data_IF_999569640577
#
_entry.id   IF_999569640577
#
_cell.length_a   1.000
_cell.length_b   1.000
_cell.length_c   1.000
_cell.angle_alpha   90.00
_cell.angle_beta   90.00
_cell.angle_gamma   90.00
#
_symmetry.space_group_name_H-M   'P 1'
#
loop_
_entity.id
_entity.type
_entity.pdbx_description
1 polymer ?
#
# COMPACT_ATOMS: atom_id res chain seq x y z
N UNK A 1 46.35 12.71 -12.56
CA UNK A 1 45.63 11.88 -12.59
C UNK A 1 44.35 12.27 -12.33
N UNK A 2 43.14 11.96 -13.00
CA UNK A 2 41.97 12.19 -13.09
C UNK A 2 41.14 12.03 -11.73
N UNK A 3 40.03 13.60 -11.05
CA UNK A 3 39.80 13.52 -10.09
C UNK A 3 38.23 12.58 -9.97
N UNK A 4 38.57 11.21 -8.87
CA UNK A 4 37.37 10.56 -8.82
C UNK A 4 35.82 11.30 -8.29
N UNK A 5 35.19 11.48 -9.36
CA UNK A 5 33.89 12.12 -8.98
C UNK A 5 33.30 10.88 -8.05
N UNK A 6 33.17 11.38 -6.99
CA UNK A 6 32.37 10.57 -5.99
C UNK A 6 30.94 11.45 -5.87
N UNK A 7 29.86 9.88 -6.45
CA UNK A 7 28.95 9.80 -6.96
C UNK A 7 28.38 9.72 -4.99
N UNK A 8 27.84 10.62 -4.24
CA UNK A 8 27.35 10.46 -3.27
C UNK A 8 26.18 9.78 -3.90
N UNK A 9 26.26 8.06 -3.61
CA UNK A 9 24.86 7.90 -3.31
C UNK A 9 23.63 8.38 -2.04
N UNK A 10 22.42 9.56 -2.51
CA UNK A 10 21.78 9.53 -1.65
C UNK A 10 21.90 8.34 -0.35
N UNK A 11 21.90 8.85 0.67
CA UNK A 11 21.73 8.08 1.83
C UNK A 11 20.06 8.22 2.14
N UNK A 12 18.99 7.31 1.75
CA UNK A 12 17.62 7.09 1.61
C UNK A 12 17.72 6.69 3.56
N UNK A 13 17.83 8.01 4.19
CA UNK A 13 17.38 7.63 5.82
C UNK A 13 16.10 7.88 5.73
N UNK A 14 15.28 6.75 6.28
CA UNK A 14 14.24 5.71 6.18
C UNK A 14 13.85 6.47 7.92
N UNK A 15 12.84 7.16 7.61
CA UNK A 15 12.29 8.09 9.46
C UNK A 15 11.56 7.10 10.11
N UNK A 16 11.78 7.02 11.05
CA UNK A 16 11.54 6.34 12.40
C UNK A 16 10.51 5.50 12.57
N UNK A 17 9.32 6.58 11.62
CA UNK A 17 8.10 6.50 11.34
C UNK A 17 7.75 6.68 10.14
N UNK A 18 6.91 6.14 9.65
CA UNK A 18 6.27 6.34 8.40
C UNK A 18 4.82 5.84 8.01
N UNK A 19 4.09 7.32 7.42
CA UNK A 19 2.62 6.82 7.83
C UNK A 19 1.86 6.03 6.34
N UNK A 20 1.32 5.12 6.88
CA UNK A 20 0.76 4.31 5.53
C UNK A 20 -0.61 5.14 5.17
N UNK A 21 0.02 5.39 3.45
CA UNK A 21 -0.31 6.07 2.40
C UNK A 21 -1.77 5.01 1.85
N UNK A 22 -1.27 3.93 1.86
CA UNK A 22 -2.32 3.09 1.17
C UNK A 22 -1.98 1.70 1.99
N UNK A 23 -2.81 0.53 1.78
CA UNK A 23 -3.26 -1.02 2.15
C UNK A 23 -3.66 -1.46 1.17
N UNK A 24 -3.32 -2.84 0.44
CA UNK A 24 -3.94 -3.72 -0.48
C UNK A 24 -3.77 -4.88 0.20
N UNK A 25 -4.77 -5.94 0.24
CA UNK A 25 -4.76 -7.32 0.53
C UNK A 25 -5.45 -8.14 0.02
N UNK A 26 -4.47 -8.99 -0.85
CA UNK A 26 -4.86 -9.45 -1.68
C UNK A 26 -4.96 -11.38 -0.49
N UNK A 27 -5.56 -12.86 -1.62
CA UNK A 27 -5.48 -13.71 -1.29
C UNK A 27 -5.48 -14.79 -2.23
N UNK A 28 -4.95 -15.62 -2.22
CA UNK A 28 -5.38 -17.13 -2.62
C UNK A 28 -5.80 -17.98 -1.39
N UNK A 29 -6.17 -19.56 -1.81
CA UNK A 29 -6.32 -20.53 -0.97
C UNK A 29 -4.81 -20.94 0.18
N UNK A 30 -3.50 -20.41 -0.57
CA UNK A 30 -2.30 -21.20 0.62
C UNK A 30 -1.54 -19.57 1.20
N UNK A 31 -1.96 -18.37 0.50
CA UNK A 31 -1.49 -17.13 0.68
C UNK A 31 -2.13 -16.20 1.26
N UNK A 32 -1.94 -15.39 1.81
CA UNK A 32 -2.36 -13.70 2.05
C UNK A 32 -1.64 -12.93 1.45
N UNK A 33 -1.31 -11.94 0.77
CA UNK A 33 -0.40 -10.86 0.10
C UNK A 33 -1.03 -9.32 0.78
N UNK A 34 0.14 -8.92 1.43
CA UNK A 34 -0.03 -7.41 2.11
C UNK A 34 0.56 -7.00 0.96
N UNK A 35 0.05 -5.19 0.53
CA UNK A 35 1.05 -4.69 0.12
C UNK A 35 0.86 -3.10 0.82
N UNK A 36 1.78 -2.91 1.51
CA UNK A 36 1.85 -1.42 2.19
C UNK A 36 2.49 -0.30 1.18
N UNK A 37 2.17 0.78 1.14
CA UNK A 37 2.30 1.91 0.44
C UNK A 37 2.40 3.10 1.43
N UNK A 38 3.95 3.59 1.61
CA UNK A 38 4.41 4.91 1.60
C UNK A 38 4.92 6.00 1.08
N UNK A 39 4.59 6.88 1.13
CA UNK A 39 4.75 7.88 0.03
C UNK A 39 4.78 7.17 -1.26
N UNK A 40 6.40 7.21 -1.79
CA UNK A 40 6.80 6.34 -2.89
C UNK A 40 7.08 5.34 -2.63
N UNK A 41 7.51 4.28 -1.49
CA UNK A 41 7.98 3.08 -1.16
C UNK A 41 6.91 2.05 -1.09
N UNK A 42 6.70 0.82 -1.68
CA UNK A 42 5.69 0.18 -0.97
C UNK A 42 6.78 -1.11 -0.82
N UNK A 43 6.11 -1.54 0.06
CA UNK A 43 6.49 -3.25 0.54
C UNK A 43 5.10 -4.59 0.60
N UNK A 44 6.18 -5.35 -0.05
CA UNK A 44 4.95 -6.70 -0.31
C UNK A 44 5.34 -7.78 0.95
N UNK A 45 4.28 -8.28 1.77
CA UNK A 45 4.39 -8.95 2.69
C UNK A 45 3.37 -10.43 2.25
N UNK A 46 4.00 -11.80 2.25
CA UNK A 46 3.43 -12.74 1.98
C UNK A 46 3.33 -13.26 3.48
N UNK A 47 1.77 -13.49 3.56
CA UNK A 47 1.70 -14.58 5.19
C UNK A 47 0.67 -15.99 4.86
N UNK A 48 1.01 -16.83 5.60
CA UNK A 48 0.09 -17.87 5.36
C UNK A 48 -1.14 -17.41 5.85
N UNK A 49 -2.58 -18.14 5.65
CA UNK A 49 -3.65 -17.79 6.15
C UNK A 49 -3.57 -18.01 7.95
N UNK A 50 -2.71 -18.53 8.56
CA UNK A 50 -2.61 -18.97 10.36
C UNK A 50 -2.32 -17.28 10.75
N UNK A 51 -1.00 -16.87 9.87
CA UNK A 51 -0.43 -15.92 10.04
C UNK A 51 -1.64 -14.24 9.88
N UNK A 52 -2.13 -14.45 8.86
CA UNK A 52 -2.77 -13.00 8.57
C UNK A 52 -4.56 -13.25 9.58
N UNK A 53 -4.85 -14.45 9.97
CA UNK A 53 -5.99 -14.67 11.07
C UNK A 53 -5.15 -13.71 12.26
N UNK A 54 -3.88 -14.34 12.47
CA UNK A 54 -3.54 -13.75 13.79
C UNK A 54 -3.19 -12.28 13.67
N UNK A 55 -2.75 -11.70 12.73
CA UNK A 55 -2.80 -10.30 12.32
C UNK A 55 -4.24 -9.52 12.83
N UNK A 56 -5.56 -10.26 12.27
CA UNK A 56 -7.03 -9.44 12.33
C UNK A 56 -7.00 -9.30 13.77
N UNK A 57 -6.91 -10.82 14.13
CA UNK A 57 -6.99 -10.53 15.98
C UNK A 57 -6.14 -9.89 16.73
N UNK A 58 -5.24 -9.59 16.53
CA UNK A 58 -3.97 -8.49 17.28
C UNK A 58 -4.67 -6.63 16.78
N UNK A 59 -4.74 -6.63 15.44
CA UNK A 59 -5.59 -5.75 15.23
C UNK A 59 -6.85 -5.40 15.60
N UNK A 60 -7.63 -6.14 15.95
CA UNK A 60 -8.99 -6.13 16.61
C UNK A 60 -8.83 -5.82 18.08
N UNK A 61 -8.43 -6.46 18.47
CA UNK A 61 -7.95 -6.06 20.24
C UNK A 61 -7.06 -4.57 20.06
N UNK A 62 -6.34 -4.35 19.47
CA UNK A 62 -5.77 -2.97 19.84
C UNK A 62 -7.20 -2.02 19.19
N UNK A 63 -7.72 -1.90 18.35
CA UNK A 63 -8.57 -1.26 18.04
C UNK A 63 -9.48 -0.97 18.85
N UNK A 64 -10.14 -2.35 19.72
CA UNK A 64 -11.15 -2.27 20.39
C UNK A 64 -10.63 -1.19 21.78
N UNK A 65 -9.07 -1.59 21.85
CA UNK A 65 -9.04 -0.95 23.13
C UNK A 65 -8.48 0.45 23.18
N UNK A 66 -8.00 0.65 22.08
CA UNK A 66 -8.15 1.97 21.48
C UNK A 66 -9.81 2.74 21.55
N UNK A 67 -11.05 2.13 21.12
CA UNK A 67 -11.98 2.54 21.22
C UNK A 67 -12.85 2.96 22.32
N UNK A 68 -12.30 2.13 23.43
CA UNK A 68 -12.53 2.28 25.08
C UNK A 68 -12.07 3.73 25.68
N UNK A 69 -10.71 4.40 25.09
CA UNK A 69 -10.56 5.26 25.56
C UNK A 69 -10.81 6.65 24.74
N UNK A 70 -10.74 6.51 23.45
CA UNK A 70 -11.12 7.45 22.80
C UNK A 70 -12.25 7.71 21.98
N UNK A 71 -13.83 6.73 22.28
CA UNK A 71 -14.48 6.81 21.25
C UNK A 71 -14.42 5.32 19.77
N UNK A 72 -15.60 5.61 19.90
CA UNK A 72 -16.07 4.24 18.57
C UNK A 72 -15.26 5.21 17.05
N UNK A 73 -14.20 4.04 16.40
CA UNK A 73 -14.10 4.82 15.22
C UNK A 73 -14.99 4.30 14.20
N UNK A 74 -16.06 5.21 13.23
CA UNK A 74 -16.54 5.07 12.62
C UNK A 74 -16.01 4.83 11.01
N UNK A 75 -15.90 3.99 10.52
CA UNK A 75 -15.34 3.70 9.03
C UNK A 75 -16.02 3.00 7.93
N UNK A 76 -15.71 2.36 6.69
CA UNK A 76 -16.81 1.80 6.27
C UNK A 76 -15.44 1.06 4.78
N UNK A 77 -15.74 0.03 5.04
CA UNK A 77 -14.91 -0.58 3.53
C UNK A 77 -15.43 0.44 2.02
N UNK A 78 -14.29 0.87 1.48
CA UNK A 78 -14.77 1.31 0.21
C UNK A 78 -15.58 0.21 -1.06
N UNK A 79 -16.79 1.09 -1.24
CA UNK A 79 -17.89 0.17 -1.99
C UNK A 79 -17.01 -0.54 -3.63
N UNK A 80 -16.15 -1.35 -3.80
CA UNK A 80 -15.31 -1.36 -4.61
C UNK A 80 -14.89 -0.77 -5.41
N UNK A 81 -13.24 -0.96 -6.12
CA UNK A 81 -12.85 -0.29 -7.25
C UNK A 81 -13.80 -0.23 -8.38
N UNK A 82 -14.40 1.01 -8.56
CA UNK A 82 -14.95 1.17 -10.11
C UNK A 82 -13.27 1.41 -10.86
N UNK A 83 -12.53 0.31 -11.52
CA UNK A 83 -11.94 0.63 -12.20
C UNK A 83 -12.72 1.20 -13.45
N UNK A 84 -11.59 2.47 -13.06
CA UNK A 84 -11.99 3.79 -14.40
C UNK A 84 -11.38 3.27 -15.59
N UNK A 85 -12.43 2.61 -16.53
CA UNK A 85 -11.76 2.48 -17.54
C UNK A 85 -11.01 3.54 -18.37
N UNK A 86 -10.20 4.42 -18.20
CA UNK A 86 -10.25 5.37 -18.75
C UNK A 86 -9.64 4.51 -20.22
N UNK A 87 -10.37 4.65 -20.95
CA UNK A 87 -10.12 4.31 -22.62
C UNK A 87 -9.26 5.91 -22.85
N UNK A 88 -7.99 4.98 -22.99
CA UNK A 88 -7.04 5.61 -24.10
C UNK A 88 -7.46 5.68 -25.16
N UNK A 89 -8.69 6.76 -25.58
CA UNK A 89 -8.96 6.61 -27.28
C UNK A 89 -7.80 7.17 -27.97
N UNK A 90 -6.93 6.52 -28.72
CA UNK A 90 -6.07 7.14 -29.50
C UNK A 90 -6.80 7.51 -30.59
N UNK A 91 -6.91 8.66 -31.05
CA UNK A 91 -7.77 9.37 -32.17
C UNK A 91 -6.84 9.16 -33.20
N UNK A 92 -6.70 7.81 -33.88
CA UNK A 92 -5.98 7.75 -35.20
C UNK A 92 -6.93 8.35 -36.42
N UNK A 93 -7.50 9.26 -36.56
CA UNK A 93 -7.93 9.71 -37.37
C UNK A 93 -7.10 10.98 -38.03
N UNK A 94 -5.82 10.62 -38.61
CA UNK A 94 -4.92 11.53 -39.35
C UNK A 94 -5.57 11.85 -40.43
N UNK A 95 -6.17 13.00 -40.82
CA UNK A 95 -6.04 13.94 -41.90
C UNK A 95 -6.05 13.22 -42.92
N UNK A 96 -6.91 12.78 -43.77
CA UNK A 96 -6.69 12.76 -45.34
C UNK A 96 -7.13 14.00 -46.06
N UNK A 97 -6.43 14.34 -47.18
CA UNK A 97 -6.64 15.40 -48.13
C UNK A 97 -8.02 15.45 -48.93
#
# INVERSE_FOLDING_TARGET
MPEENVKSLPINVNPAMLGLTGVNIGFTEEEFRMLLIVGNQAAQYLCSPKHAKRIMLLFQKVVADYEKKFGELKTKLPEGAQTVKQDVGFDVNRSKE
#
